data_IF_793232853384
#
_entry.id   IF_793232853384
#
_cell.length_a   1.000
_cell.length_b   1.000
_cell.length_c   1.000
_cell.angle_alpha   90.00
_cell.angle_beta   90.00
_cell.angle_gamma   90.00
#
_symmetry.space_group_name_H-M   'P 1'
#
loop_
_entity.id
_entity.type
_entity.pdbx_description
1 polymer ?
#
# COMPACT_ATOMS: atom_id res chain seq x y z
N UNK A 1 32.22 -6.86 -3.63
CA UNK A 1 33.20 -6.42 -2.66
C UNK A 1 31.86 -5.24 -1.83
N UNK A 2 31.46 -5.78 -0.38
CA UNK A 2 30.27 -5.17 0.12
C UNK A 2 30.74 -4.22 0.97
N UNK A 3 30.44 -3.11 1.94
CA UNK A 3 30.89 -2.42 3.10
C UNK A 3 29.94 -2.01 3.35
N UNK A 4 30.05 -1.65 5.19
CA UNK A 4 28.94 -1.57 6.30
C UNK A 4 28.35 0.15 6.43
N UNK A 5 27.31 1.07 5.72
CA UNK A 5 27.30 2.12 5.41
C UNK A 5 26.69 2.94 7.25
N UNK A 6 25.94 1.79 7.60
CA UNK A 6 25.71 2.30 8.80
C UNK A 6 23.78 2.79 8.47
N UNK A 7 23.40 2.54 7.54
CA UNK A 7 21.97 2.83 6.73
C UNK A 7 20.87 2.99 8.10
N UNK A 8 20.00 4.33 8.11
CA UNK A 8 19.28 4.63 8.73
C UNK A 8 17.73 4.64 8.39
N UNK A 9 17.52 4.86 6.83
CA UNK A 9 16.33 4.47 5.95
C UNK A 9 16.31 3.53 5.17
N UNK A 10 15.59 1.93 5.19
CA UNK A 10 15.30 1.16 4.78
C UNK A 10 14.80 0.93 3.39
N UNK A 11 14.20 2.12 2.92
CA UNK A 11 13.08 1.85 1.96
C UNK A 11 13.33 1.99 0.82
N UNK A 12 13.82 0.33 0.64
CA UNK A 12 14.47 -0.59 -0.41
C UNK A 12 13.44 -0.30 -2.06
N UNK A 13 12.20 -0.31 -2.00
CA UNK A 13 11.48 0.00 -3.32
C UNK A 13 10.38 -0.47 -2.44
N UNK A 14 9.77 0.21 -1.73
CA UNK A 14 7.99 0.14 -1.41
C UNK A 14 7.28 0.94 -1.89
N UNK A 15 5.74 0.24 -2.45
CA UNK A 15 5.09 1.00 -2.51
C UNK A 15 4.32 2.05 -1.32
N UNK A 16 4.05 3.14 -2.65
CA UNK A 16 3.46 4.45 -1.69
C UNK A 16 1.81 4.16 -1.39
N UNK A 17 1.47 4.51 -0.39
CA UNK A 17 -0.45 4.01 -0.11
C UNK A 17 -0.46 5.37 0.47
N UNK A 18 -1.65 5.80 0.37
CA UNK A 18 -2.33 6.97 1.19
C UNK A 18 -3.72 6.00 2.15
N UNK A 19 -3.37 6.87 2.87
CA UNK A 19 -4.28 6.16 3.95
C UNK A 19 -5.03 6.97 4.40
N UNK A 20 -6.28 6.63 4.06
CA UNK A 20 -7.71 7.47 4.75
C UNK A 20 -8.27 7.00 6.07
N UNK A 21 -8.75 7.17 6.60
CA UNK A 21 -9.13 7.36 8.27
C UNK A 21 -10.24 8.58 8.29
N UNK A 22 -10.99 8.15 9.84
CA UNK A 22 -12.12 9.19 9.97
C UNK A 22 -11.32 9.80 11.25
N UNK A 23 -11.25 11.57 11.92
CA UNK A 23 -10.55 12.18 12.66
C UNK A 23 -12.10 12.42 13.70
N UNK A 24 -11.89 12.63 14.94
CA UNK A 24 -12.65 12.50 16.27
C UNK A 24 -14.21 13.30 15.84
N UNK A 25 -14.14 14.15 14.78
CA UNK A 25 -14.91 15.21 14.99
C UNK A 25 -15.43 14.82 13.41
N UNK A 26 -15.09 13.56 12.55
CA UNK A 26 -16.13 12.79 11.59
C UNK A 26 -15.55 13.35 10.26
N UNK A 27 -14.30 14.82 10.14
CA UNK A 27 -13.03 15.02 9.47
C UNK A 27 -12.83 13.88 8.35
N UNK A 28 -12.29 13.34 7.35
CA UNK A 28 -11.52 12.90 6.75
C UNK A 28 -9.75 13.08 7.29
N UNK A 29 -8.95 11.94 7.33
CA UNK A 29 -7.62 12.25 7.38
C UNK A 29 -7.00 11.66 5.93
N UNK A 30 -6.14 12.24 5.72
CA UNK A 30 -5.51 11.38 4.53
C UNK A 30 -3.65 11.20 4.91
N UNK A 31 -3.21 9.71 4.88
CA UNK A 31 -1.20 9.88 5.40
C UNK A 31 -0.85 8.94 4.58
N UNK A 32 0.32 9.85 3.51
CA UNK A 32 1.27 9.05 2.73
C UNK A 32 2.03 7.84 3.48
N UNK A 33 2.32 6.68 3.04
CA UNK A 33 3.19 6.14 4.17
C UNK A 33 3.78 5.10 2.73
N UNK A 34 4.87 4.38 2.92
CA UNK A 34 5.77 3.27 2.42
C UNK A 34 5.74 2.01 3.41
N UNK A 35 5.53 1.71 4.59
CA UNK A 35 5.95 0.75 5.29
C UNK A 35 4.39 -0.41 5.23
N UNK A 36 4.12 -0.71 4.21
CA UNK A 36 3.27 -1.37 3.80
C UNK A 36 3.31 -3.02 2.87
N UNK A 37 2.81 -4.05 2.82
CA UNK A 37 3.16 -4.85 2.69
C UNK A 37 1.45 -5.81 2.67
N UNK A 38 1.14 -6.51 1.37
CA UNK A 38 0.00 -7.92 1.33
C UNK A 38 0.35 -8.99 1.20
N UNK A 39 -0.93 -9.73 1.90
CA UNK A 39 -0.25 -11.08 2.17
C UNK A 39 -1.90 -11.77 2.41
N UNK A 40 -2.61 -13.06 1.30
CA UNK A 40 -3.61 -13.47 1.38
C UNK A 40 -5.00 -12.51 1.94
N UNK A 41 -5.27 -11.80 1.19
CA UNK A 41 -6.33 -10.67 1.65
C UNK A 41 -5.96 -9.76 2.78
N UNK A 42 -4.96 -9.70 2.94
CA UNK A 42 -4.64 -8.72 4.30
C UNK A 42 -3.25 -7.57 4.10
N UNK A 43 -3.28 -6.82 4.79
CA UNK A 43 -2.19 -5.70 4.53
C UNK A 43 -1.62 -5.49 5.68
N UNK A 44 -0.55 -5.03 5.97
CA UNK A 44 0.33 -4.86 7.22
C UNK A 44 1.13 -3.77 6.95
N UNK A 45 0.91 -2.74 7.98
CA UNK A 45 0.84 -0.79 8.01
C UNK A 45 2.18 -0.64 9.32
N UNK A 46 3.02 -0.81 8.52
CA UNK A 46 3.89 -0.09 9.94
C UNK A 46 3.30 1.65 10.45
N UNK A 47 2.99 1.86 11.66
CA UNK A 47 2.95 3.15 11.72
C UNK A 47 3.80 3.81 13.02
N UNK A 48 3.77 4.80 13.29
CA UNK A 48 4.30 5.72 14.46
C UNK A 48 2.90 5.83 15.35
N UNK A 49 3.13 5.26 16.66
CA UNK A 49 1.60 5.11 17.47
C UNK A 49 1.35 6.90 17.32
N UNK A 50 2.41 7.90 17.41
CA UNK A 50 2.14 9.17 17.82
C UNK A 50 0.93 9.80 16.50
N UNK A 51 1.04 9.23 15.72
CA UNK A 51 0.29 9.70 14.66
C UNK A 51 -1.45 9.86 14.62
N UNK A 52 -1.70 10.58 13.83
CA UNK A 52 -3.21 10.69 13.67
C UNK A 52 -3.89 9.41 13.09
N UNK A 53 -3.43 8.72 12.54
CA UNK A 53 -3.67 7.54 11.41
C UNK A 53 -3.69 6.76 12.56
N UNK A 54 -2.85 6.35 13.33
CA UNK A 54 -2.56 5.28 13.94
C UNK A 54 -3.55 5.15 15.34
N UNK A 55 -3.78 6.49 15.59
CA UNK A 55 -5.25 6.59 16.34
C UNK A 55 -6.79 6.35 15.96
N UNK A 56 -6.45 7.14 14.83
CA UNK A 56 -7.97 7.20 13.97
C UNK A 56 -8.13 5.15 13.99
N UNK A 57 -7.06 4.31 13.16
CA UNK A 57 -7.28 3.52 12.95
C UNK A 57 -7.64 2.15 14.40
N UNK A 58 -7.06 3.06 15.72
CA UNK A 58 -7.18 2.17 16.94
C UNK A 58 -8.55 2.36 17.65
N UNK A 59 -9.56 3.52 17.09
CA UNK A 59 -10.32 3.90 17.79
C UNK A 59 -11.43 3.34 16.73
N UNK A 60 -11.34 3.46 15.04
CA UNK A 60 -12.98 3.42 14.26
C UNK A 60 -12.86 1.95 13.39
N UNK A 61 -11.30 1.27 13.73
CA UNK A 61 -10.99 -0.16 13.43
C UNK A 61 -10.99 -0.17 11.84
N UNK A 62 -11.39 1.35 11.26
CA UNK A 62 -11.08 0.64 9.86
C UNK A 62 -10.42 2.20 9.15
N UNK A 63 -9.79 2.04 8.15
CA UNK A 63 -9.21 2.53 6.83
C UNK A 63 -9.18 2.36 5.50
N UNK A 64 -9.12 2.96 4.56
CA UNK A 64 -9.30 2.69 3.19
C UNK A 64 -7.56 2.67 3.27
N UNK A 65 -6.85 1.95 1.68
CA UNK A 65 -5.79 2.07 1.64
C UNK A 65 -6.01 2.62 -0.28
N UNK A 66 -5.40 3.52 -0.67
CA UNK A 66 -5.56 4.15 -2.30
C UNK A 66 -4.01 4.25 -2.45
N UNK A 67 -3.97 3.03 -3.65
CA UNK A 67 -2.56 3.29 -3.97
C UNK A 67 -2.31 4.45 -5.37
N UNK A 68 -1.61 5.25 -5.41
CA UNK A 68 -1.67 6.42 -6.58
C UNK A 68 -0.58 5.58 -7.07
N UNK A 69 -1.00 5.99 -8.38
CA UNK A 69 0.16 6.06 -9.90
C UNK A 69 0.96 6.78 -9.25
N UNK A 70 2.08 6.58 -10.58
CA UNK A 70 3.76 7.62 -10.28
C UNK A 70 3.29 8.82 -10.69
N UNK A 71 2.09 9.14 -11.98
CA UNK A 71 1.86 10.40 -11.74
C UNK A 71 1.31 11.39 -11.08
N UNK A 72 0.55 10.46 -9.66
CA UNK A 72 -0.19 11.62 -8.73
C UNK A 72 1.09 11.91 -8.26
N UNK A 73 2.11 11.87 -8.27
CA UNK A 73 3.47 12.14 -6.85
C UNK A 73 3.68 13.91 -6.16
N UNK A 74 3.00 14.43 -7.00
CA UNK A 74 2.69 15.96 -6.26
C UNK A 74 1.55 15.94 -5.53
N UNK A 75 0.47 15.44 -5.56
CA UNK A 75 -0.84 15.52 -4.64
C UNK A 75 0.15 14.65 -3.37
N UNK A 76 0.56 13.66 -3.45
CA UNK A 76 1.42 12.81 -2.50
C UNK A 76 2.22 14.11 -1.58
N UNK A 77 3.34 14.75 -2.68
CA UNK A 77 4.16 15.42 -2.07
C UNK A 77 3.70 16.52 -1.13
N UNK A 78 2.35 17.09 -1.55
CA UNK A 78 1.96 18.21 -0.83
C UNK A 78 1.36 17.90 0.86
N UNK A 79 1.29 16.55 0.25
CA UNK A 79 1.06 16.15 1.87
C UNK A 79 1.79 15.60 3.35
N UNK A 80 2.60 15.26 2.17
CA UNK A 80 3.82 14.33 3.34
C UNK A 80 4.59 15.01 4.21
N UNK A 81 4.63 16.48 4.62
CA UNK A 81 5.09 17.14 6.32
C UNK A 81 3.85 17.66 6.75
N UNK A 82 2.81 17.05 6.28
CA UNK A 82 1.36 17.54 7.29
C UNK A 82 1.03 16.20 7.91
N UNK A 83 0.55 16.88 9.39
CA UNK A 83 -0.31 15.82 10.26
C UNK A 83 -1.55 16.36 10.86
N UNK A 84 -2.38 15.70 11.06
CA UNK A 84 -3.71 16.26 11.58
C UNK A 84 -3.84 16.60 13.01
N UNK A 85 -2.71 15.81 13.56
CA UNK A 85 -3.13 16.38 15.06
C UNK A 85 -2.49 17.55 15.14
N UNK A 86 -2.91 18.19 16.14
CA UNK A 86 -3.27 18.97 17.03
C UNK A 86 -2.20 19.68 17.29
N UNK A 87 -1.27 18.97 18.18
CA UNK A 87 0.01 19.65 18.83
C UNK A 87 0.69 18.57 18.11
N UNK A 88 2.03 19.19 17.63
CA UNK A 88 3.27 18.52 17.54
C UNK A 88 4.61 18.31 17.81
N UNK A 89 4.65 17.98 17.90
CA UNK A 89 6.26 17.66 18.89
C UNK A 89 7.28 18.81 18.48
N UNK A 90 8.23 18.83 19.44
CA UNK A 90 9.17 19.96 18.96
C UNK A 90 10.11 19.37 18.17
N UNK A 91 10.28 17.91 17.81
CA UNK A 91 11.12 17.51 17.00
C UNK A 91 10.95 17.04 15.60
N UNK A 92 9.38 17.12 15.32
CA UNK A 92 8.64 17.16 14.17
C UNK A 92 8.70 18.76 13.27
N UNK A 93 8.28 19.73 14.87
CA UNK A 93 8.36 21.21 14.03
C UNK A 93 9.15 21.47 13.88
N UNK A 94 10.73 21.24 14.23
CA UNK A 94 12.39 21.00 13.09
C UNK A 94 12.32 20.48 12.09
N UNK A 95 11.53 19.46 11.84
CA UNK A 95 11.41 18.61 10.54
C UNK A 95 10.87 19.15 9.67
N UNK A 96 10.19 20.86 10.21
CA UNK A 96 9.29 21.05 9.08
C UNK A 96 7.94 20.95 8.78
N UNK A 97 7.34 19.64 9.71
CA UNK A 97 5.74 19.31 9.76
C UNK A 97 5.18 20.79 10.37
N UNK A 98 3.58 20.49 9.88
CA UNK A 98 2.68 21.49 9.79
C UNK A 98 1.58 21.00 10.60
N UNK A 99 0.68 21.34 11.31
CA UNK A 99 -0.45 20.83 11.27
C UNK A 99 -1.77 20.92 9.83
N UNK A 100 -2.32 20.09 9.95
CA UNK A 100 -3.17 20.28 8.21
C UNK A 100 -4.37 19.51 8.22
N UNK A 101 -5.29 19.92 8.19
CA UNK A 101 -6.49 19.09 8.91
C UNK A 101 -7.29 19.10 7.42
N UNK A 102 -7.27 20.17 6.46
CA UNK A 102 -8.17 19.54 5.01
C UNK A 102 -7.00 19.04 4.36
N UNK A 103 -6.82 17.90 4.43
CA UNK A 103 -5.47 17.07 3.45
C UNK A 103 -6.08 17.32 2.09
N UNK A 104 -7.44 17.27 1.90
CA UNK A 104 -7.89 16.61 0.66
C UNK A 104 -8.22 18.10 0.21
N UNK A 105 -8.20 18.92 0.66
CA UNK A 105 -8.27 20.30 -0.34
C UNK A 105 -6.66 20.90 -0.21
N UNK A 106 -5.98 20.32 0.53
CA UNK A 106 -4.45 20.93 0.70
C UNK A 106 -3.67 20.08 -0.56
N UNK A 107 -4.04 18.36 -0.99
CA UNK A 107 -3.56 17.54 -1.91
C UNK A 107 -4.24 17.79 -3.06
N UNK A 108 -5.42 18.76 -3.56
CA UNK A 108 -6.35 18.79 -4.51
C UNK A 108 -6.79 17.03 -5.07
N UNK A 109 -6.94 16.13 -3.82
CA UNK A 109 -7.76 15.45 -3.84
C UNK A 109 -9.13 15.41 -3.70
N UNK A 110 -9.95 14.63 -4.40
CA UNK A 110 -11.77 14.13 -4.37
C UNK A 110 -11.93 13.21 -3.33
N UNK A 111 -12.46 13.75 -2.54
CA UNK A 111 -13.41 12.65 -1.63
C UNK A 111 -14.48 11.61 -2.64
N UNK A 112 -14.07 9.90 -2.26
CA UNK A 112 -15.11 9.00 -2.74
C UNK A 112 -15.84 8.44 -1.83
N UNK A 113 -17.16 8.31 -1.50
CA UNK A 113 -17.50 7.70 -0.18
C UNK A 113 -17.48 6.11 -0.53
N UNK A 114 -16.97 5.60 0.26
CA UNK A 114 -17.14 3.72 0.71
C UNK A 114 -18.21 3.40 0.95
N UNK A 115 -18.13 2.06 0.21
CA UNK A 115 -19.27 0.99 0.02
C UNK A 115 -19.24 0.29 1.98
N UNK A 116 -18.17 0.04 2.16
CA UNK A 116 -18.33 -1.01 3.58
C UNK A 116 -17.69 -0.34 4.57
N UNK A 117 -16.98 0.70 4.74
CA UNK A 117 -16.11 1.58 5.49
C UNK A 117 -16.56 3.37 5.72
N UNK A 118 -16.39 3.34 6.74
CA UNK A 118 -16.92 5.09 6.96
C UNK A 118 -16.03 6.23 6.42
N UNK A 119 -14.10 5.63 6.34
CA UNK A 119 -12.90 6.53 6.12
C UNK A 119 -13.73 6.47 4.15
N UNK A 120 -13.30 7.83 3.62
CA UNK A 120 -13.65 7.91 2.24
C UNK A 120 -11.96 7.27 1.37
N UNK A 121 -12.76 6.84 0.11
CA UNK A 121 -11.62 6.09 -0.64
C UNK A 121 -11.60 7.76 -1.70
N UNK A 122 -10.19 7.53 -2.12
CA UNK A 122 -10.09 8.92 -2.96
C UNK A 122 -9.81 8.60 -5.03
N UNK A 123 -10.65 9.51 -5.62
CA UNK A 123 -11.40 9.17 -6.44
C UNK A 123 -10.07 9.09 -7.65
N UNK A 124 -8.99 9.91 -7.65
CA UNK A 124 -8.38 9.94 -8.38
C UNK A 124 -7.18 8.82 -8.44
N UNK A 125 -7.26 7.98 -7.28
CA UNK A 125 -6.43 6.71 -6.91
C UNK A 125 -6.52 5.21 -7.78
N UNK A 126 -6.01 5.01 -8.92
CA UNK A 126 -6.56 4.07 -9.55
C UNK A 126 -7.04 2.60 -8.85
N UNK A 127 -6.21 2.13 -7.79
CA UNK A 127 -7.10 1.22 -6.83
C UNK A 127 -7.43 1.80 -5.43
N UNK A 128 -7.94 1.30 -4.92
CA UNK A 128 -8.66 1.57 -3.53
C UNK A 128 -8.99 0.17 -2.48
N UNK A 129 -8.79 -0.07 -1.35
CA UNK A 129 -8.94 -1.26 -0.25
C UNK A 129 -9.64 -0.52 0.39
N UNK A 130 -11.06 -0.82 0.75
CA UNK A 130 -11.44 -0.82 2.06
C UNK A 130 -11.01 -1.94 2.88
N UNK A 131 -10.95 -1.37 4.46
CA UNK A 131 -10.32 -2.58 5.07
C UNK A 131 -10.56 -2.35 6.43
N UNK A 132 -10.51 -3.25 7.32
CA UNK A 132 -10.62 -3.63 8.91
C UNK A 132 -9.43 -4.07 9.45
N UNK A 133 -9.31 -3.20 10.61
CA UNK A 133 -8.12 -3.32 11.81
C UNK A 133 -8.91 -4.69 12.29
N UNK A 134 -7.90 -5.55 11.81
CA UNK A 134 -7.76 -7.04 12.61
C UNK A 134 -7.29 -7.29 13.73
N UNK A 135 -5.96 -6.63 13.94
CA UNK A 135 -4.84 -6.53 15.12
C UNK A 135 -3.79 -5.29 15.19
N UNK A 136 -3.28 -4.86 16.32
CA UNK A 136 -1.94 -4.08 16.09
C UNK A 136 -0.83 -4.70 17.09
N UNK A 137 -0.51 -5.02 16.12
CA UNK A 137 1.23 -5.49 16.94
C UNK A 137 2.80 -4.60 17.27
N UNK A 138 2.80 -4.45 18.77
CA UNK A 138 3.87 -3.35 18.64
C UNK A 138 5.34 -3.81 18.13
N UNK A 139 6.17 -3.15 17.55
CA UNK A 139 7.04 -3.02 16.62
C UNK A 139 8.44 -2.12 17.67
N UNK A 140 9.52 -2.84 17.89
CA UNK A 140 10.52 -2.12 18.47
C UNK A 140 10.28 -2.20 20.45
N UNK A 141 10.96 -1.75 20.54
CA UNK A 141 11.25 -1.85 22.51
C UNK A 141 10.24 -1.09 23.49
N UNK A 142 9.87 0.27 22.46
CA UNK A 142 9.51 1.32 23.23
C UNK A 142 8.55 1.44 23.19
N UNK A 143 7.29 0.90 22.42
CA UNK A 143 5.86 0.89 22.19
C UNK A 143 5.65 2.19 21.35
N UNK A 144 6.35 2.89 20.68
CA UNK A 144 6.74 3.86 19.63
C UNK A 144 5.99 3.65 17.96
N UNK A 145 6.09 2.36 17.89
CA UNK A 145 5.71 1.99 16.23
C UNK A 145 4.68 0.83 16.69
N UNK A 146 4.24 0.75 15.59
CA UNK A 146 2.81 -0.35 15.82
C UNK A 146 2.82 -1.19 13.96
N UNK A 147 3.00 -2.72 13.84
CA UNK A 147 2.24 -2.61 12.56
C UNK A 147 0.41 -3.34 12.64
N UNK A 148 -0.03 -2.59 11.83
CA UNK A 148 -1.82 -2.67 11.76
C UNK A 148 -1.89 -3.77 11.27
N UNK A 149 -2.64 -4.77 11.31
CA UNK A 149 -2.65 -6.01 9.88
C UNK A 149 -4.36 -5.77 9.98
N UNK A 150 -4.76 -5.39 8.70
CA UNK A 150 -6.14 -5.00 8.34
C UNK A 150 -6.31 -6.11 7.32
N UNK A 151 -7.63 -6.39 7.38
CA UNK A 151 -8.23 -7.42 5.98
C UNK A 151 -8.42 -6.23 5.40
N UNK A 152 -8.62 -6.69 3.75
CA UNK A 152 -9.05 -5.94 2.76
C UNK A 152 -10.08 -6.50 2.46
N UNK A 153 -11.41 -5.91 2.81
CA UNK A 153 -13.10 -6.47 2.17
C UNK A 153 -13.36 -5.93 0.53
N UNK A 154 -13.10 -5.27 0.52
CA UNK A 154 -13.01 -4.64 -1.06
C UNK A 154 -12.21 -3.96 -1.64
N UNK A 155 -11.80 -4.62 -2.95
CA UNK A 155 -10.53 -3.94 -3.18
C UNK A 155 -11.59 -2.79 -5.17
N UNK A 156 -11.55 -1.63 -5.20
CA UNK A 156 -12.37 -0.99 -6.29
C UNK A 156 -10.70 -0.65 -7.05
N UNK A 157 -11.09 -1.29 -8.22
CA UNK A 157 -9.66 -0.84 -9.49
C UNK A 157 -10.11 -0.18 -10.81
N UNK A 158 -9.78 0.76 -11.00
CA UNK A 158 -9.72 1.45 -12.59
C UNK A 158 -9.77 0.28 -13.61
N UNK A 159 -11.18 0.12 -14.43
CA UNK A 159 -11.62 -1.11 -15.44
C UNK A 159 -10.15 -0.63 -16.46
N UNK A 160 -9.74 0.23 -16.70
CA UNK A 160 -8.26 0.51 -17.59
C UNK A 160 -6.96 -0.67 -17.18
N UNK A 161 -6.82 -0.99 -15.89
CA UNK A 161 -5.95 -1.99 -15.37
C UNK A 161 -6.34 -3.23 -15.30
N UNK A 162 -7.61 -3.47 -15.44
CA UNK A 162 -8.63 -4.79 -15.28
C UNK A 162 -8.06 -5.74 -17.00
N UNK A 163 -7.72 -6.61 -16.90
CA UNK A 163 -7.19 -7.81 -18.30
C UNK A 163 -8.73 -7.94 -18.27
N UNK A 164 -9.18 -7.69 -19.93
CA UNK A 164 -10.92 -7.96 -20.32
C UNK A 164 -11.24 -9.25 -20.23
N UNK A 165 -12.26 -9.73 -19.21
CA UNK A 165 -12.57 -10.90 -18.69
C UNK A 165 -12.57 -11.44 -18.00
N UNK A 166 -11.12 -10.84 -17.35
CA UNK A 166 -10.83 -11.73 -16.21
C UNK A 166 -10.75 -10.59 -14.64
N UNK A 167 -10.64 -11.19 -13.71
CA UNK A 167 -10.28 -10.33 -12.32
C UNK A 167 -8.66 -10.12 -12.30
N UNK A 168 -7.82 -10.00 -13.22
CA UNK A 168 -6.14 -9.58 -12.75
C UNK A 168 -6.20 -8.53 -13.54
N UNK A 169 -5.51 -8.01 -12.64
CA UNK A 169 -4.96 -6.38 -12.88
C UNK A 169 -3.41 -6.77 -13.72
N UNK A 170 -3.40 -6.03 -15.41
CA UNK A 170 -2.27 -6.07 -15.75
C UNK A 170 -1.19 -5.19 -15.52
N UNK A 171 -0.43 -5.97 -15.52
CA UNK A 171 1.08 -5.36 -14.80
C UNK A 171 1.81 -4.64 -15.54
N UNK A 172 1.86 -4.14 -17.10
CA UNK A 172 1.82 -3.66 -18.20
C UNK A 172 1.20 -1.99 -17.95
N UNK A 173 -0.23 -2.22 -17.33
CA UNK A 173 -0.94 -0.91 -17.06
C UNK A 173 -0.58 -0.42 -16.22
N UNK A 174 -0.29 -1.18 -14.68
CA UNK A 174 -0.34 -0.63 -13.77
C UNK A 174 1.32 0.13 -13.60
N UNK A 175 1.52 1.49 -12.83
CA UNK A 175 2.14 1.93 -12.84
C UNK A 175 2.40 2.84 -11.11
N UNK A 176 2.81 2.06 -10.37
CA UNK A 176 2.38 2.45 -9.20
C UNK A 176 3.46 3.56 -8.83
N UNK A 177 3.09 4.22 -7.77
CA UNK A 177 4.37 5.44 -7.35
C UNK A 177 5.17 4.52 -5.93
N UNK A 178 6.55 4.38 -6.33
CA UNK A 178 7.14 3.25 -5.30
C UNK A 178 8.25 4.98 -4.32
N UNK A 179 8.77 4.40 -3.36
CA UNK A 179 9.52 4.97 -2.42
C UNK A 179 11.12 4.09 -2.19
N UNK A 180 12.01 4.79 -2.28
CA UNK A 180 13.11 4.30 -2.56
C UNK A 180 14.25 5.51 -1.78
N UNK A 181 14.50 4.81 -0.49
CA UNK A 181 15.44 6.12 0.04
C UNK A 181 14.96 7.28 0.53
N UNK A 182 13.53 7.83 0.68
CA UNK A 182 13.02 8.53 0.41
C UNK A 182 13.01 9.45 -0.77
N UNK A 183 13.30 9.31 -2.07
CA UNK A 183 12.63 9.45 -3.18
C UNK A 183 11.85 8.95 -3.44
N UNK A 184 10.85 9.34 -4.98
CA UNK A 184 9.93 9.09 -5.59
C UNK A 184 10.15 8.16 -6.95
N UNK A 185 9.61 7.25 -7.30
CA UNK A 185 10.18 6.34 -8.18
C UNK A 185 8.91 5.74 -9.01
N UNK A 186 9.15 5.70 -10.99
CA UNK A 186 7.59 5.51 -11.31
C UNK A 186 8.14 4.77 -12.40
N UNK A 187 6.80 4.50 -13.95
CA UNK A 187 8.12 4.24 -14.79
C UNK A 187 8.31 3.06 -15.03
N UNK A 188 8.27 1.90 -14.22
CA UNK A 188 9.19 0.48 -14.48
C UNK A 188 8.75 -0.15 -15.76
N UNK A 189 9.44 -1.23 -16.09
CA UNK A 189 9.50 -1.42 -17.38
C UNK A 189 9.82 -3.12 -16.91
N UNK A 190 9.31 -3.59 -17.66
CA UNK A 190 9.38 -5.52 -17.52
C UNK A 190 10.33 -5.50 -17.98
N UNK A 191 11.43 -6.17 -16.92
CA UNK A 191 13.11 -7.10 -17.04
C UNK A 191 12.93 -8.78 -17.28
N UNK A 192 11.94 -9.30 -16.86
CA UNK A 192 11.68 -10.53 -17.29
C UNK A 192 10.64 -11.40 -17.35
N UNK A 193 10.33 -12.26 -17.84
CA UNK A 193 9.14 -13.17 -17.69
C UNK A 193 9.51 -14.08 -16.14
N UNK A 194 8.70 -14.61 -15.18
CA UNK A 194 8.48 -14.98 -13.93
C UNK A 194 7.75 -16.01 -14.32
N UNK A 195 8.84 -17.20 -13.81
CA UNK A 195 7.61 -18.71 -13.69
C UNK A 195 6.90 -19.22 -12.84
N UNK A 196 6.77 -18.22 -12.63
CA UNK A 196 5.30 -17.44 -11.21
C UNK A 196 4.32 -17.54 -11.76
N UNK A 197 4.37 -16.15 -12.80
CA UNK A 197 3.15 -16.10 -13.58
C UNK A 197 2.42 -17.28 -14.68
N UNK A 198 3.48 -18.09 -15.11
CA UNK A 198 3.20 -19.30 -15.55
C UNK A 198 2.74 -20.50 -14.95
N UNK A 199 3.13 -20.30 -13.38
CA UNK A 199 2.84 -21.69 -12.46
C UNK A 199 1.58 -21.66 -11.91
N UNK A 200 1.10 -19.81 -11.72
CA UNK A 200 0.08 -19.26 -11.16
C UNK A 200 -0.73 -18.79 -12.51
N UNK A 201 -0.88 -19.54 -13.48
CA UNK A 201 -2.08 -19.23 -14.81
C UNK A 201 -2.36 -17.43 -14.83
N UNK A 202 -0.99 -16.89 -14.73
CA UNK A 202 -1.39 -15.56 -14.99
C UNK A 202 -1.67 -15.03 -16.12
N UNK A 203 -3.20 -14.31 -16.33
CA UNK A 203 -2.89 -14.31 -17.94
C UNK A 203 -2.72 -12.44 -18.48
N UNK A 204 -1.62 -12.49 -18.15
CA UNK A 204 -1.29 -11.04 -18.80
C UNK A 204 -0.02 -11.65 -20.24
N UNK A 205 0.51 -10.11 -20.78
CA UNK A 205 0.53 -10.26 -22.07
C UNK A 205 2.40 -10.61 -21.80
N UNK A 206 2.94 -10.66 -20.32
CA UNK A 206 4.55 -10.92 -20.40
C UNK A 206 4.67 -12.45 -20.66
N UNK A 207 3.45 -13.00 -20.67
CA UNK A 207 3.43 -14.93 -20.88
C UNK A 207 4.13 -14.76 -22.25
N UNK A 208 4.04 -14.29 -23.26
CA UNK A 208 4.55 -14.03 -24.67
C UNK A 208 5.78 -13.86 -24.75
N UNK A 209 6.48 -13.76 -23.59
CA UNK A 209 7.85 -13.85 -23.23
C UNK A 209 8.66 -14.93 -23.66
N UNK A 210 9.21 -15.37 -24.04
CA UNK A 210 10.26 -16.92 -24.11
C UNK A 210 10.79 -17.08 -22.72
N UNK A 211 10.13 -17.84 -21.85
CA UNK A 211 10.55 -18.28 -20.78
C UNK A 211 11.86 -19.06 -20.68
N UNK A 212 12.73 -18.25 -20.43
CA UNK A 212 14.75 -19.07 -20.39
C UNK A 212 14.71 -20.69 -19.47
N UNK A 213 15.08 -21.37 -20.54
CA UNK A 213 15.31 -22.18 -20.14
C UNK A 213 16.53 -22.43 -18.99
N UNK A 214 16.27 -22.96 -17.76
CA UNK A 214 17.41 -23.09 -17.09
C UNK A 214 18.05 -23.82 -17.61
N UNK A 215 19.53 -23.98 -17.17
CA UNK A 215 20.30 -25.14 -17.29
C UNK A 215 19.66 -26.50 -16.17
N UNK A 216 19.45 -27.33 -16.56
CA UNK A 216 18.99 -28.22 -15.81
C UNK A 216 20.34 -29.22 -15.19
N UNK A 217 20.51 -28.60 -13.75
CA UNK A 217 21.43 -28.79 -12.89
C UNK A 217 20.62 -28.30 -11.70
N UNK A 218 19.75 -29.08 -11.20
CA UNK A 218 18.91 -28.85 -9.78
C UNK A 218 18.28 -30.31 -9.09
N UNK A 219 19.41 -31.22 -8.38
CA UNK A 219 18.57 -31.74 -7.82
C UNK A 219 17.30 -31.51 -6.77
N UNK A 220 16.31 -32.72 -7.04
CA UNK A 220 15.25 -32.52 -6.39
C UNK A 220 15.60 -33.40 -4.66
N UNK A 221 15.06 -31.74 -4.15
CA UNK A 221 14.03 -32.52 -2.60
C UNK A 221 13.11 -31.21 -2.47
N UNK A 222 11.82 -31.96 -2.41
CA UNK A 222 10.54 -31.35 -2.24
C UNK A 222 10.36 -31.14 -0.43
N UNK A 223 10.26 -29.99 -0.28
CA UNK A 223 9.11 -29.68 0.88
C UNK A 223 8.04 -29.02 0.22
N UNK A 224 6.98 -29.96 0.84
CA UNK A 224 5.19 -29.30 0.41
C UNK A 224 4.78 -27.95 1.28
N UNK A 225 5.10 -26.71 0.36
CA UNK A 225 4.18 -25.90 1.11
C UNK A 225 2.76 -25.56 0.31
N UNK A 226 2.19 -25.53 1.62
CA UNK A 226 0.34 -26.00 1.38
C UNK A 226 -0.16 -24.98 0.44
N UNK A 227 -1.06 -25.77 -0.14
CA UNK A 227 -2.08 -24.86 -1.17
C UNK A 227 -2.70 -23.94 -0.47
N UNK A 228 -2.75 -22.57 -1.25
CA UNK A 228 -3.47 -21.67 -1.00
C UNK A 228 -4.93 -21.54 -1.05
N UNK A 229 -5.69 -21.92 -0.16
CA UNK A 229 -7.03 -22.03 -0.47
C UNK A 229 -8.06 -20.92 -0.74
N UNK A 230 -7.97 -20.58 -2.13
CA UNK A 230 -8.70 -19.40 -2.43
C UNK A 230 -10.17 -19.91 -2.56
N UNK A 231 -11.19 -19.64 -1.28
CA UNK A 231 -12.60 -20.18 -1.12
C UNK A 231 -13.56 -18.67 -0.82
N UNK A 232 -13.20 -18.09 -2.26
CA UNK A 232 -14.36 -17.88 -2.78
C UNK A 232 -15.70 -17.57 -3.26
N UNK A 233 -16.80 -18.18 -2.19
CA UNK A 233 -18.20 -18.68 -2.16
C UNK A 233 -18.97 -17.52 -2.78
N UNK A 234 -19.47 -16.60 -3.66
CA UNK A 234 -20.53 -15.85 -3.38
C UNK A 234 -21.77 -16.69 -3.55
N UNK A 235 -22.71 -16.53 -2.96
CA UNK A 235 -24.11 -16.77 -2.70
C UNK A 235 -24.62 -15.45 -2.62
N UNK A 236 -25.93 -15.20 -3.41
CA UNK A 236 -27.11 -14.51 -3.07
C UNK A 236 -26.76 -13.06 -2.36
#
# INVERSE_FOLDING_TARGET
MHTVPGIKVLYFGTPVVLITTRNEDGTPNIAPMSSAWWLNGNAMLGLGNSSQTSANIAREGECVLNLPSSDMVEYVDRIAMTTARREISAYRVQQGYRTERDKFGLAGLTEQRSELVSPPRILECPIQMECRLTVAHPVGGENSLSAFEVEVLRTHVEEKLVIPGTHYIDPEAWDPLIMKFCEFFGGGQPVHTSRLATGWNMPHTLRSLPVPQGDGSGDGSGDGVGEPVLSGSASA
#
